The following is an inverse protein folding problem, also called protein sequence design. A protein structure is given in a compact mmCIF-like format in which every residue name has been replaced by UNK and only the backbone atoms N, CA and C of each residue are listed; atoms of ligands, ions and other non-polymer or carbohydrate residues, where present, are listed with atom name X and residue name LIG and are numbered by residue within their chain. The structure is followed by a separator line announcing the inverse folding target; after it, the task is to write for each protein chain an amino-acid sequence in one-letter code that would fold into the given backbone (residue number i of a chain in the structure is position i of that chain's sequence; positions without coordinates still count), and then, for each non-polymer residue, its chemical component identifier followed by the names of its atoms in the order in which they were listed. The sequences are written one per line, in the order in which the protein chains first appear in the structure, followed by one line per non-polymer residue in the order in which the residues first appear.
data_IF_295119863052
#
_entry.id   IF_295119863052
#
_cell.length_a   1.000
_cell.length_b   1.000
_cell.length_c   1.000
_cell.angle_alpha   90.00
_cell.angle_beta   90.00
_cell.angle_gamma   90.00
#
_symmetry.space_group_name_H-M   'P 1'
#
loop_
_entity.id
_entity.type
_entity.pdbx_description
1 polymer ?
#
# COMPACT_ATOMS: atom_id res chain seq x y z
N UNK A 1 -13.64 24.29 -11.76
CA UNK A 1 -13.54 23.52 -10.93
C UNK A 1 -12.21 22.87 -11.21
N UNK A 2 -10.61 22.96 -10.47
CA UNK A 2 -9.89 22.12 -10.64
C UNK A 2 -9.75 21.25 -9.57
N UNK A 3 -9.70 19.98 -10.03
CA UNK A 3 -9.87 18.41 -9.91
C UNK A 3 -8.77 18.56 -8.87
N UNK A 4 -8.52 18.83 -7.26
CA UNK A 4 -7.71 18.68 -6.15
C UNK A 4 -7.74 17.43 -5.72
N UNK A 5 -8.49 16.76 -6.07
CA UNK A 5 -9.09 14.92 -5.40
C UNK A 5 -8.08 14.08 -6.51
N UNK A 6 -7.39 14.87 -7.62
CA UNK A 6 -6.75 13.78 -8.36
C UNK A 6 -5.42 14.46 -7.82
N UNK A 7 -4.91 15.25 -7.45
CA UNK A 7 -3.75 15.96 -6.76
C UNK A 7 -3.04 15.26 -5.31
N UNK A 8 -4.35 14.64 -4.83
CA UNK A 8 -4.04 14.14 -3.20
C UNK A 8 -3.86 13.31 -3.57
N UNK A 9 -4.62 12.08 -4.21
CA UNK A 9 -4.40 10.96 -4.61
C UNK A 9 -2.68 10.50 -5.28
N UNK A 10 -1.92 11.75 -6.29
CA UNK A 10 -1.41 12.02 -6.72
C UNK A 10 0.17 12.05 -5.72
N UNK A 11 0.14 13.05 -4.71
CA UNK A 11 0.63 13.00 -3.92
C UNK A 11 0.79 11.99 -3.10
N UNK A 12 -0.58 11.39 -2.57
CA UNK A 12 -0.46 9.85 -2.09
C UNK A 12 0.20 8.61 -2.50
N UNK A 13 0.12 8.48 -3.91
CA UNK A 13 1.18 7.78 -5.08
C UNK A 13 2.31 8.56 -5.39
N UNK A 14 2.40 9.56 -5.12
CA UNK A 14 3.86 10.17 -5.74
C UNK A 14 4.45 9.81 -4.19
N UNK A 15 3.79 10.34 -3.11
CA UNK A 15 4.83 9.91 -1.10
C UNK A 15 5.25 8.51 -1.55
N UNK A 16 4.21 7.60 -2.02
CA UNK A 16 4.46 6.35 -1.80
C UNK A 16 5.25 5.53 -2.53
N UNK A 17 5.30 6.47 -4.52
CA UNK A 17 6.01 5.54 -5.41
C UNK A 17 7.13 6.17 -5.66
N UNK A 18 7.16 7.65 -5.79
CA UNK A 18 8.68 8.14 -6.40
C UNK A 18 9.09 8.31 -5.19
N UNK A 19 9.80 8.31 -4.52
CA UNK A 19 10.49 8.52 -3.49
C UNK A 19 11.69 7.10 -3.73
N UNK A 20 11.55 6.27 -4.24
CA UNK A 20 12.13 5.57 -4.63
C UNK A 20 13.28 5.31 -5.86
N UNK A 21 13.42 6.11 -6.97
CA UNK A 21 13.82 6.38 -7.38
C UNK A 21 14.80 7.46 -7.73
N UNK A 22 15.73 7.82 -7.25
CA UNK A 22 16.96 8.65 -7.16
C UNK A 22 17.71 8.83 -5.97
N UNK A 23 19.18 8.63 -5.67
CA UNK A 23 20.13 8.91 -7.01
C UNK A 23 21.44 7.58 -6.46
N UNK A 24 21.86 7.19 -7.47
CA UNK A 24 23.19 6.57 -7.15
C UNK A 24 24.11 7.56 -7.89
N UNK A 25 24.93 8.82 -6.97
CA UNK A 25 25.91 9.25 -7.50
C UNK A 25 26.82 7.98 -7.15
N UNK A 26 27.95 8.32 -8.55
CA UNK A 26 29.28 7.14 -8.91
C UNK A 26 30.15 8.26 -7.41
N UNK A 27 30.08 7.76 -6.55
CA UNK A 27 31.72 7.57 -6.13
C UNK A 27 32.57 7.32 -6.69
N UNK A 28 33.82 8.01 -7.23
CA UNK A 28 34.64 7.61 -7.73
C UNK A 28 35.94 6.89 -6.80
N UNK A 29 35.65 5.44 -6.59
CA UNK A 29 36.78 5.09 -6.08
C UNK A 29 38.11 5.06 -7.06
N UNK A 30 39.17 5.95 -6.76
CA UNK A 30 40.33 5.25 -6.54
C UNK A 30 40.96 4.14 -6.32
N UNK A 31 41.52 3.28 -7.08
CA UNK A 31 41.92 2.08 -7.01
C UNK A 31 43.48 2.22 -6.03
N UNK A 32 43.40 1.38 -4.62
CA UNK A 32 44.52 1.35 -3.72
C UNK A 32 44.37 -0.21 -3.77
N UNK A 33 45.53 -0.82 -4.37
CA UNK A 33 46.09 -2.30 -4.53
C UNK A 33 46.01 -2.81 -2.90
N UNK A 34 45.12 -4.27 -2.78
CA UNK A 34 45.92 -5.21 -1.88
C UNK A 34 45.18 -6.75 -2.45
N UNK A 35 46.45 -7.38 -2.41
CA UNK A 35 45.91 -8.40 -3.40
C UNK A 35 45.42 -9.58 -1.90
N UNK A 36 44.51 -10.46 -2.01
CA UNK A 36 43.79 -11.05 -0.84
C UNK A 36 43.84 -12.45 -2.03
N UNK A 37 44.87 -13.60 -1.46
CA UNK A 37 44.47 -14.78 -1.78
C UNK A 37 42.87 -15.89 -1.60
N UNK A 38 42.59 -16.37 -2.67
CA UNK A 38 41.42 -17.27 -3.06
C UNK A 38 41.36 -17.99 -1.55
N UNK A 39 40.07 -18.10 -1.82
CA UNK A 39 39.09 -19.08 -0.74
C UNK A 39 37.89 -19.45 -1.27
N UNK A 40 37.46 -20.24 -2.63
CA UNK A 40 35.87 -20.41 -2.64
C UNK A 40 35.08 -21.21 -1.53
N UNK A 41 34.03 -20.16 -1.86
CA UNK A 41 32.71 -20.39 -1.28
C UNK A 41 31.56 -19.86 -2.48
N UNK A 42 30.98 -20.80 -3.37
CA UNK A 42 29.42 -20.88 -3.42
C UNK A 42 29.10 -19.39 -3.10
N UNK A 43 28.87 -18.68 -4.36
CA UNK A 43 27.97 -17.25 -4.40
C UNK A 43 26.71 -17.46 -4.69
N UNK A 44 25.85 -17.84 -3.57
CA UNK A 44 24.27 -17.56 -3.59
C UNK A 44 24.17 -15.88 -3.53
N UNK A 45 24.18 -15.84 -5.06
CA UNK A 45 23.54 -14.32 -5.36
C UNK A 45 21.65 -14.31 -4.90
N UNK A 46 22.03 -13.85 -3.33
CA UNK A 46 20.85 -13.63 -3.15
C UNK A 46 20.67 -12.39 -3.59
N UNK A 47 19.42 -11.69 -4.69
CA UNK A 47 19.13 -10.73 -5.02
C UNK A 47 18.56 -10.45 -3.97
N UNK A 48 18.99 -9.53 -3.01
CA UNK A 48 17.99 -8.37 -2.03
C UNK A 48 17.46 -7.47 -3.11
N UNK A 49 16.23 -7.76 -3.08
CA UNK A 49 15.18 -6.48 -3.63
C UNK A 49 14.99 -5.80 -2.82
N UNK A 50 15.37 -4.55 -2.92
CA UNK A 50 15.15 -3.76 -2.03
C UNK A 50 13.71 -3.53 -1.99
N UNK A 51 12.82 -4.03 -0.60
CA UNK A 51 11.75 -4.00 -0.24
C UNK A 51 11.57 -2.43 -0.52
N UNK A 52 9.82 -2.13 -1.12
CA UNK A 52 9.34 -1.04 -1.63
C UNK A 52 9.08 -0.58 -0.14
N UNK A 53 9.63 0.98 -0.32
CA UNK A 53 9.44 1.45 0.99
C UNK A 53 7.86 1.58 1.56
N UNK A 54 7.10 1.61 1.17
CA UNK A 54 5.52 1.57 1.63
C UNK A 54 5.27 0.18 2.62
N UNK A 55 6.17 -0.23 2.34
CA UNK A 55 6.00 -1.87 3.68
C UNK A 55 6.65 -1.41 4.95
N UNK A 56 7.58 -0.36 5.04
CA UNK A 56 7.97 -0.01 6.46
C UNK A 56 7.13 1.42 6.48
N UNK A 57 6.18 1.93 5.95
CA UNK A 57 5.49 2.69 6.34
C UNK A 57 4.36 2.88 7.01
N UNK A 58 3.95 3.32 8.05
CA UNK A 58 3.34 2.89 9.01
C UNK A 58 1.93 3.32 8.37
N UNK A 59 0.99 2.68 8.90
CA UNK A 59 -0.65 2.85 8.68
C UNK A 59 -0.97 3.82 9.28
N UNK A 60 -1.03 4.05 10.19
CA UNK A 60 -1.43 5.18 11.17
C UNK A 60 -0.66 6.36 10.00
N UNK A 61 0.53 6.72 9.20
CA UNK A 61 0.45 7.60 8.78
C UNK A 61 0.00 8.12 7.34
N UNK A 62 -1.09 7.36 6.67
CA UNK A 62 -1.28 7.13 5.80
C UNK A 62 -2.98 7.19 5.78
N UNK A 63 -3.21 6.20 6.71
CA UNK A 63 -4.85 6.70 7.53
C UNK A 63 -5.66 7.63 7.11
N UNK A 64 -4.94 8.67 8.25
CA UNK A 64 -6.05 10.16 7.81
C UNK A 64 -5.88 10.80 6.48
N UNK A 65 -5.30 10.54 5.26
CA UNK A 65 -5.16 10.65 3.95
C UNK A 65 -6.37 9.47 3.17
N UNK A 66 -6.71 8.98 3.85
CA UNK A 66 -7.88 7.79 3.33
C UNK A 66 -9.06 8.94 3.84
N UNK A 67 -8.99 8.94 5.02
CA UNK A 67 -10.21 9.90 5.68
C UNK A 67 -10.69 11.00 5.10
N UNK A 68 -9.77 11.65 4.97
CA UNK A 68 -9.42 13.19 4.35
C UNK A 68 -9.77 13.27 3.07
N UNK A 69 -9.70 12.27 2.46
CA UNK A 69 -10.12 11.92 0.65
C UNK A 69 -11.61 11.36 0.30
N UNK A 70 -12.02 10.83 1.30
CA UNK A 70 -13.15 10.04 1.56
C UNK A 70 -14.36 11.24 2.08
N UNK A 71 -13.88 12.45 3.31
CA UNK A 71 -14.63 13.09 3.84
C UNK A 71 -15.29 14.61 2.69
N UNK A 72 -13.61 14.86 1.83
CA UNK A 72 -13.97 15.68 0.53
C UNK A 72 -14.75 15.53 -0.24
N UNK A 73 -15.46 14.15 -0.14
CA UNK A 73 -16.34 13.90 -0.81
C UNK A 73 -18.04 13.48 -0.48
N UNK A 74 -18.13 13.97 0.85
CA UNK A 74 -19.16 14.19 1.59
C UNK A 74 -19.47 12.62 2.29
N UNK A 75 -18.52 11.40 1.97
CA UNK A 75 -18.19 10.38 2.98
C UNK A 75 -17.73 10.59 4.00
N UNK A 76 -17.78 9.79 5.17
CA UNK A 76 -17.76 9.61 6.32
C UNK A 76 -16.58 8.79 6.65
N UNK A 77 -15.82 9.27 8.14
CA UNK A 77 -14.56 7.98 8.62
C UNK A 77 -14.69 6.46 8.88
N UNK A 78 -16.26 6.20 9.37
CA UNK A 78 -17.06 5.42 9.47
C UNK A 78 -17.50 4.27 8.26
N UNK A 79 -17.53 5.23 7.08
CA UNK A 79 -17.32 4.24 5.64
C UNK A 79 -15.84 3.92 5.12
N UNK A 80 -15.05 4.76 5.94
CA UNK A 80 -13.77 4.42 5.53
C UNK A 80 -12.96 2.93 6.41
N UNK A 81 -13.68 3.21 7.32
CA UNK A 81 -13.29 2.20 8.84
C UNK A 81 -13.68 0.78 8.37
N UNK A 82 -15.35 1.12 7.61
CA UNK A 82 -15.73 -0.28 6.92
C UNK A 82 -15.23 -1.01 6.00
N UNK A 83 -14.49 -0.65 5.43
CA UNK A 83 -14.10 -0.92 4.06
C UNK A 83 -13.31 -1.45 4.37
N UNK A 84 -12.45 -1.30 5.38
CA UNK A 84 -11.11 -1.26 5.65
C UNK A 84 -10.98 -2.92 6.48
N UNK A 85 -12.35 -2.80 7.82
CA UNK A 85 -12.77 -3.64 8.16
C UNK A 85 -13.24 -5.33 6.86
N UNK A 86 -13.84 -4.87 6.25
CA UNK A 86 -14.10 -5.59 5.12
C UNK A 86 -12.80 -6.15 4.27
N UNK A 87 -12.22 -5.79 4.03
CA UNK A 87 -10.48 -6.06 3.35
C UNK A 87 -10.10 -6.70 4.27
N UNK A 88 -10.04 -6.76 5.63
CA UNK A 88 -8.51 -7.15 6.43
C UNK A 88 -9.53 -8.39 7.45
N UNK A 89 -10.63 -7.85 8.10
CA UNK A 89 -11.33 -8.14 9.18
C UNK A 89 -10.77 -7.99 10.71
N UNK A 90 -10.18 -6.85 10.61
CA UNK A 90 -10.52 -5.92 11.83
C UNK A 90 -11.37 -5.49 12.26
N UNK A 91 -12.00 -5.79 13.68
CA UNK A 91 -12.65 -5.17 13.98
C UNK A 91 -12.27 -3.74 14.68
N UNK A 92 -13.30 -2.55 15.04
CA UNK A 92 -13.38 -0.98 15.18
C UNK A 92 -12.17 -1.34 16.05
N UNK A 93 -12.21 -1.88 17.51
CA UNK A 93 -11.24 -1.61 18.94
C UNK A 93 -9.50 -2.23 18.32
N UNK A 94 -9.53 -3.37 17.02
CA UNK A 94 -8.39 -4.11 17.03
C UNK A 94 -7.96 -2.65 15.77
N UNK A 95 -8.52 -2.39 14.94
CA UNK A 95 -7.67 -1.25 13.74
C UNK A 95 -7.50 -0.05 14.44
N UNK A 96 -8.01 -0.11 15.90
CA UNK A 96 -7.33 1.30 16.83
C UNK A 96 -6.29 1.51 17.06
N UNK A 97 -6.47 -0.03 17.52
CA UNK A 97 -4.82 -0.72 17.99
C UNK A 97 -3.84 -0.88 17.41
N UNK A 98 -3.90 -0.84 15.85
CA UNK A 98 -2.71 -0.87 15.23
C UNK A 98 -2.44 0.55 14.56
N UNK A 99 -3.66 1.11 14.72
CA UNK A 99 -3.54 2.67 14.47
C UNK A 99 -2.69 3.47 15.37
N UNK A 100 -2.94 3.11 16.76
CA UNK A 100 -1.64 3.74 18.15
C UNK A 100 -0.36 3.01 17.90
N UNK A 101 -0.39 1.69 17.70
CA UNK A 101 0.63 0.86 17.65
C UNK A 101 1.49 1.66 15.93
N UNK A 102 0.98 2.57 15.58
CA UNK A 102 1.62 2.72 14.07
C UNK A 102 2.32 1.53 13.60
N UNK A 103 1.64 0.24 13.56
CA UNK A 103 1.95 -0.71 12.55
C UNK A 103 2.08 0.05 11.21
N UNK A 104 3.23 -1.16 10.51
CA UNK A 104 3.61 -0.63 9.21
C UNK A 104 2.91 -1.76 8.32
N UNK A 105 2.23 -0.90 6.90
CA UNK A 105 1.80 -1.96 6.23
C UNK A 105 1.77 -3.28 5.85
N UNK A 106 3.17 -3.93 5.90
CA UNK A 106 3.77 -5.19 5.72
C UNK A 106 2.92 -5.87 7.27
N UNK A 107 3.45 -5.47 7.91
CA UNK A 107 2.93 -6.06 9.59
C UNK A 107 1.22 -6.21 9.53
N UNK A 108 0.65 -4.91 8.77
CA UNK A 108 -0.93 -4.80 8.88
C UNK A 108 -1.77 -5.71 8.62
N UNK A 109 -1.19 -5.73 6.90
CA UNK A 109 -1.80 -7.22 6.41
C UNK A 109 -1.36 -8.31 6.69
N UNK A 110 -0.18 -8.92 7.04
CA UNK A 110 0.32 -10.34 7.80
C UNK A 110 -0.44 -10.55 9.20
N UNK A 111 -0.91 -9.34 10.08
CA UNK A 111 -1.69 -9.53 11.48
C UNK A 111 -3.30 -9.94 11.08
N UNK A 112 -3.38 -9.29 9.81
CA UNK A 112 -4.96 -9.15 9.51
C UNK A 112 -5.61 -10.42 9.99
N UNK A 113 -6.70 -10.49 10.13
CA UNK A 113 -7.11 -11.57 11.23
C UNK A 113 -8.64 -12.48 9.97
N UNK A 114 -8.47 -11.77 9.27
CA UNK A 114 -9.28 -12.55 8.16
C UNK A 114 -9.41 -11.50 6.77
N UNK A 115 -8.25 -12.35 6.10
CA UNK A 115 -8.49 -11.22 4.62
C UNK A 115 -9.89 -11.95 3.84
N UNK A 116 -10.30 -10.77 3.47
CA UNK A 116 -11.50 -11.03 2.40
C UNK A 116 -11.20 -11.98 1.20
N UNK A 117 -11.22 -13.02 1.10
CA UNK A 117 -11.23 -13.67 0.04
C UNK A 117 -11.93 -13.16 -1.18
N UNK A 118 -13.40 -12.06 -1.54
CA UNK A 118 -13.98 -11.95 -2.25
C UNK A 118 -13.14 -10.14 -2.82
N UNK A 119 -11.94 -10.13 -1.96
CA UNK A 119 -10.99 -9.05 -2.45
C UNK A 119 -10.53 -9.20 -4.26
N UNK A 120 -10.47 -10.29 -4.32
CA UNK A 120 -9.70 -10.94 -5.92
C UNK A 120 -11.00 -10.53 -6.65
N UNK A 121 -11.97 -9.89 -6.56
CA UNK A 121 -13.27 -9.40 -7.26
C UNK A 121 -12.77 -7.81 -7.60
N UNK A 122 -11.66 -7.14 -6.57
CA UNK A 122 -11.33 -5.92 -6.99
C UNK A 122 -10.80 -5.61 -8.25
N UNK A 123 -10.71 -5.07 -9.32
CA UNK A 123 -10.38 -4.74 -10.48
C UNK A 123 -10.00 -3.15 -10.82
N UNK A 124 -9.30 -2.98 -11.79
CA UNK A 124 -9.69 -1.70 -12.67
C UNK A 124 -8.28 -1.18 -12.12
N UNK A 125 -7.80 -0.02 -12.39
CA UNK A 125 -6.74 0.83 -12.26
C UNK A 125 -6.83 1.77 -11.05
N UNK A 126 -6.06 1.91 -10.59
CA UNK A 126 -5.68 2.62 -9.19
C UNK A 126 -4.17 3.45 -9.53
N UNK A 127 -4.43 4.58 -9.16
CA UNK A 127 -2.68 5.50 -8.95
C UNK A 127 -2.05 5.28 -10.59
N UNK A 128 -2.79 4.74 -11.76
CA UNK A 128 -2.18 4.62 -13.40
C UNK A 128 -1.48 2.95 -13.20
N UNK A 129 -1.79 2.09 -12.24
CA UNK A 129 -1.19 1.22 -11.55
C UNK A 129 -2.97 -0.05 -11.77
N UNK A 130 -2.58 -1.41 -12.49
CA UNK A 130 -3.72 -2.23 -12.47
C UNK A 130 -3.45 -3.51 -11.75
N UNK A 131 -4.64 -3.22 -10.81
CA UNK A 131 -4.40 -3.84 -9.81
C UNK A 131 -4.66 -5.25 -9.95
N UNK A 132 -4.70 -6.00 -11.15
CA UNK A 132 -4.54 -7.70 -11.62
C UNK A 132 -3.45 -7.28 -11.98
N UNK A 133 -2.68 -6.74 -12.30
CA UNK A 133 -1.00 -6.94 -12.69
C UNK A 133 0.25 -7.05 -11.40
N UNK A 134 -0.34 -6.15 -10.48
CA UNK A 134 0.15 -6.36 -9.40
C UNK A 134 0.54 -7.87 -8.65
N UNK A 135 2.02 -8.48 -9.25
CA UNK A 135 1.99 -9.93 -8.65
C UNK A 135 2.71 -9.97 -7.12
N UNK A 136 3.24 -8.67 -6.60
CA UNK A 136 3.48 -9.08 -4.72
C UNK A 136 2.47 -9.04 -4.46
N UNK A 137 2.04 -9.86 -3.51
CA UNK A 137 1.29 -9.85 -2.24
C UNK A 137 1.06 -8.49 -1.88
N UNK A 138 1.97 -8.52 -0.74
CA UNK A 138 1.54 -7.10 -0.14
C UNK A 138 1.40 -6.03 -0.87
N UNK A 139 1.68 -5.75 -1.84
CA UNK A 139 1.56 -4.77 -2.53
C UNK A 139 0.18 -4.61 -3.18
N UNK A 140 -0.71 -6.00 -3.59
CA UNK A 140 -1.43 -6.21 -4.22
C UNK A 140 -2.66 -5.96 -3.18
N UNK A 141 -2.12 -6.40 -2.02
CA UNK A 141 -3.15 -6.28 -0.64
C UNK A 141 -3.36 -4.45 -0.50
N UNK A 142 -2.49 -3.57 -0.76
CA UNK A 142 -2.01 -2.01 -0.38
C UNK A 142 -2.65 -1.36 -1.49
N UNK A 143 -3.04 -2.05 -3.13
CA UNK A 143 -3.84 -1.93 -4.03
C UNK A 143 -5.11 -2.08 -4.16
N UNK A 144 -5.30 -3.35 -3.77
CA UNK A 144 -7.18 -2.99 -3.00
C UNK A 144 -7.17 -2.39 -2.24
N UNK A 145 -6.76 -1.60 -1.11
CA UNK A 145 -7.18 -0.62 -0.16
C UNK A 145 -7.30 0.68 -0.76
N UNK A 146 -6.14 0.64 -1.51
CA UNK A 146 -6.24 2.31 -2.31
C UNK A 146 -7.40 1.87 -3.36
N UNK A 147 -7.97 1.18 -3.80
CA UNK A 147 -8.90 1.25 -4.61
C UNK A 147 -10.16 1.40 -4.48
N UNK A 148 -10.33 0.66 -2.95
CA UNK A 148 -11.59 0.74 -2.79
C UNK A 148 -11.82 1.58 -1.66
N UNK A 149 -11.02 2.60 -1.75
CA UNK A 149 -10.94 4.07 -0.87
C UNK A 149 -11.28 4.83 -2.41
N UNK A 150 -10.56 4.65 -3.53
CA UNK A 150 -10.82 5.66 -4.65
C UNK A 150 -12.10 5.66 -5.01
N UNK A 151 -12.78 4.05 -4.73
CA UNK A 151 -13.86 3.50 -4.99
C UNK A 151 -15.08 4.53 -4.34
N UNK A 152 -14.95 4.53 -3.08
CA UNK A 152 -15.95 5.38 -1.74
C UNK A 152 -15.19 6.86 -2.34
N UNK A 153 -14.57 7.67 -2.39
CA UNK A 153 -14.68 8.87 -2.82
C UNK A 153 -15.39 9.20 -4.05
N UNK A 154 -15.23 8.09 -5.04
CA UNK A 154 -15.96 8.44 -6.29
C UNK A 154 -17.24 8.87 -5.54
N UNK A 155 -17.74 8.00 -5.01
CA UNK A 155 -19.57 8.24 -4.62
C UNK A 155 -19.96 6.96 -5.01
N UNK A 156 -19.37 5.57 -5.64
CA UNK A 156 -20.05 4.75 -5.82
C UNK A 156 -20.66 4.10 -4.26
N UNK A 157 -21.30 3.34 -4.58
CA UNK A 157 -22.74 2.92 -3.36
C UNK A 157 -21.69 1.82 -2.30
N UNK A 158 -22.12 1.53 -1.16
CA UNK A 158 -21.20 0.31 -0.26
C UNK A 158 -21.33 -0.80 -0.13
N UNK A 159 -22.79 -1.03 -1.08
CA UNK A 159 -22.87 -2.25 -1.14
C UNK A 159 -22.37 -2.76 -2.81
N UNK A 160 -21.63 -1.73 -3.54
CA UNK A 160 -20.77 -2.07 -5.21
C UNK A 160 -19.23 -2.19 -4.87
N UNK A 161 -18.75 -1.43 -3.93
CA UNK A 161 -17.35 -1.67 -2.99
C UNK A 161 -17.28 -2.90 -2.29
N UNK A 162 -17.85 -3.12 -1.03
CA UNK A 162 -18.49 -4.20 -0.87
C UNK A 162 -18.51 -5.42 -1.60
N UNK A 163 -17.63 -6.27 -2.69
CA UNK A 163 -18.17 -6.78 -3.50
C UNK A 163 -18.81 -8.43 -2.41
N UNK A 164 -19.75 -8.50 -2.63
CA UNK A 164 -20.77 -9.64 -2.10
C UNK A 164 -19.58 -10.82 -3.11
N UNK A 165 -19.53 -11.95 -2.62
CA UNK A 165 -19.30 -13.10 -3.20
C UNK A 165 -20.94 -13.70 -3.87
N UNK A 166 -20.99 -14.22 -4.74
CA UNK A 166 -22.12 -14.50 -5.33
C UNK A 166 -22.11 -15.67 -4.56
N UNK A 167 -23.24 -16.10 -4.01
CA UNK A 167 -23.56 -17.59 -2.93
C UNK A 167 -24.03 -18.45 -4.08
#
# INVERSE_FOLDING_TARGET
VTDITGALMERICRRILLRGASQSEPLQATPSMISYKAFGRSEIHGVVMAKHRIYTTSFASVYPLYVAKAEKKGRTKAEVDQVISWLTGYGQTELEAQLEQGTDFETFFAKAPKINPSRTLITGVVCGVRVEDVKEPTMREIRYLDKLIDELAKGKAMDRILRKSAS
#
